data_IF_368637129250
#
_entry.id   IF_368637129250
#
_cell.length_a   1.000
_cell.length_b   1.000
_cell.length_c   1.000
_cell.angle_alpha   90.00
_cell.angle_beta   90.00
_cell.angle_gamma   90.00
#
_symmetry.space_group_name_H-M   'P 1'
#
loop_
_entity.id
_entity.type
_entity.pdbx_description
1 polymer ?
#
# COMPACT_ATOMS: atom_id res chain seq x y z
N UNK A 1 -17.80 -1.90 19.55
CA UNK A 1 -18.02 -0.46 19.41
C UNK A 1 -17.54 0.54 18.26
N UNK A 2 -18.09 0.66 16.90
CA UNK A 2 -17.33 1.46 15.90
C UNK A 2 -16.71 2.83 16.49
N UNK A 3 -15.80 3.23 16.50
CA UNK A 3 -15.11 4.86 16.39
C UNK A 3 -15.95 5.64 15.50
N UNK A 4 -15.69 7.01 16.12
CA UNK A 4 -15.91 7.90 14.91
C UNK A 4 -14.29 7.99 13.94
N UNK A 5 -13.24 7.61 14.27
CA UNK A 5 -12.59 7.21 13.22
C UNK A 5 -12.50 5.64 12.63
N UNK A 6 -12.89 5.69 11.28
CA UNK A 6 -12.54 4.03 10.64
C UNK A 6 -11.75 3.06 10.51
N UNK A 7 -10.63 3.83 11.51
CA UNK A 7 -9.46 2.72 11.37
C UNK A 7 -9.38 1.77 12.63
N UNK A 8 -10.57 0.93 12.63
CA UNK A 8 -10.64 -0.04 13.29
C UNK A 8 -10.52 -1.59 13.16
N UNK A 9 -11.37 -2.85 13.72
CA UNK A 9 -11.39 -3.90 13.46
C UNK A 9 -12.08 -4.34 12.21
N UNK A 10 -13.51 -3.43 12.41
CA UNK A 10 -14.76 -3.67 11.55
C UNK A 10 -14.39 -3.13 9.91
N UNK A 11 -13.48 -2.16 9.88
CA UNK A 11 -12.99 -1.84 8.55
C UNK A 11 -11.92 -2.80 7.92
N UNK A 12 -10.97 -3.23 8.67
CA UNK A 12 -10.39 -4.52 8.73
C UNK A 12 -10.93 -5.99 8.26
N UNK A 13 -11.84 -6.16 8.82
CA UNK A 13 -12.99 -7.21 8.53
C UNK A 13 -13.67 -7.61 7.13
N UNK A 14 -14.08 -6.24 7.24
CA UNK A 14 -14.89 -5.33 5.78
C UNK A 14 -14.13 -5.49 4.32
N UNK A 15 -12.81 -4.93 4.83
CA UNK A 15 -11.73 -4.79 3.24
C UNK A 15 -11.70 -6.39 3.34
N UNK A 16 -11.27 -7.36 4.14
CA UNK A 16 -10.67 -8.95 4.09
C UNK A 16 -12.18 -9.95 4.03
N UNK A 17 -13.06 -9.36 3.95
CA UNK A 17 -14.62 -9.63 3.07
C UNK A 17 -14.63 -8.97 1.43
N UNK A 18 -13.63 -8.19 0.93
CA UNK A 18 -14.31 -7.75 0.16
C UNK A 18 -15.22 -6.51 0.03
N UNK A 19 -15.60 -6.27 0.81
CA UNK A 19 -16.93 -5.50 1.61
C UNK A 19 -16.56 -3.59 1.81
N UNK A 20 -17.78 -2.98 0.79
CA UNK A 20 -17.55 -1.20 1.07
C UNK A 20 -17.38 -1.29 2.85
N UNK A 21 -16.46 0.13 2.77
CA UNK A 21 -15.92 0.08 4.14
C UNK A 21 -15.97 1.70 3.76
N UNK A 22 -16.26 2.25 5.05
CA UNK A 22 -15.79 4.03 4.88
C UNK A 22 -14.30 4.80 4.69
N UNK A 23 -13.17 3.66 5.09
CA UNK A 23 -11.99 4.37 4.90
C UNK A 23 -12.17 4.47 3.17
N UNK A 24 -12.29 3.52 2.34
CA UNK A 24 -11.99 3.64 1.06
C UNK A 24 -13.03 4.79 0.56
N UNK A 25 -14.06 4.51 1.01
CA UNK A 25 -14.82 6.00 0.19
C UNK A 25 -14.46 7.60 1.00
N UNK A 26 -13.86 7.40 1.90
CA UNK A 26 -12.95 8.44 2.35
C UNK A 26 -11.76 9.01 1.16
N UNK A 27 -11.25 7.90 1.04
CA UNK A 27 -9.93 8.02 0.12
C UNK A 27 -10.34 8.56 -1.29
N UNK A 28 -11.38 8.16 -1.39
CA UNK A 28 -12.19 8.37 -2.75
C UNK A 28 -12.61 9.90 -2.53
N UNK A 29 -13.25 10.29 -1.97
CA UNK A 29 -13.98 11.47 -2.16
C UNK A 29 -12.39 12.50 -1.30
N UNK A 30 -11.62 12.46 -0.58
CA UNK A 30 -10.23 12.92 -0.61
C UNK A 30 -9.72 12.83 -1.88
N UNK A 31 -9.47 12.39 -2.84
CA UNK A 31 -8.67 12.10 -4.05
C UNK A 31 -9.80 13.35 -4.87
N UNK A 32 -10.90 13.32 -4.95
CA UNK A 32 -11.99 13.99 -5.79
C UNK A 32 -11.53 15.58 -5.10
N UNK A 33 -11.48 15.68 -4.13
CA UNK A 33 -11.56 17.11 -3.19
C UNK A 33 -9.76 17.91 -3.27
N UNK A 34 -9.11 16.81 -3.57
CA UNK A 34 -7.78 17.06 -4.22
C UNK A 34 -7.39 17.71 -5.89
N UNK A 35 -9.12 17.47 -5.90
CA UNK A 35 -8.84 17.86 -7.77
C UNK A 35 -8.15 16.81 -8.64
N UNK A 36 -7.53 15.73 -8.29
CA UNK A 36 -7.32 14.66 -9.10
C UNK A 36 -8.06 14.18 -10.15
N UNK A 37 -7.43 14.44 -11.43
CA UNK A 37 -8.06 14.18 -12.82
C UNK A 37 -8.15 12.36 -12.99
N UNK A 38 -9.47 12.56 -13.62
CA UNK A 38 -9.62 10.93 -14.22
C UNK A 38 -8.08 10.38 -14.70
N UNK A 39 -7.85 10.83 -15.90
CA UNK A 39 -6.89 10.64 -16.61
C UNK A 39 -5.16 10.69 -15.92
N UNK A 40 -5.41 11.63 -14.81
CA UNK A 40 -4.08 11.86 -14.08
C UNK A 40 -3.13 10.57 -13.42
N UNK A 41 -2.55 9.84 -13.46
CA UNK A 41 -2.05 8.24 -13.01
C UNK A 41 -1.84 8.89 -11.54
N UNK A 42 -2.47 7.95 -10.63
CA UNK A 42 -2.35 8.15 -9.26
C UNK A 42 -1.11 7.06 -8.33
N UNK A 43 -0.57 6.59 -7.54
CA UNK A 43 0.09 5.86 -6.64
C UNK A 43 -0.42 6.04 -5.67
N UNK A 44 -1.25 4.76 -5.24
CA UNK A 44 -1.56 4.31 -3.99
C UNK A 44 -0.82 3.89 -3.06
N UNK A 45 -0.57 4.13 -1.44
CA UNK A 45 0.26 3.40 -0.75
C UNK A 45 -0.40 3.44 0.48
N UNK A 46 -0.09 2.26 0.89
CA UNK A 46 -0.45 2.08 2.67
C UNK A 46 0.45 1.30 3.43
N UNK A 47 0.43 1.26 4.75
CA UNK A 47 1.32 0.63 5.68
C UNK A 47 0.01 0.49 6.03
N UNK A 48 0.60 -1.75 6.82
CA UNK A 48 -1.19 -1.88 7.59
C UNK A 48 -2.01 -2.15 6.87
N UNK A 49 -3.32 -1.70 7.87
CA UNK A 49 -4.63 -1.76 7.00
C UNK A 49 -5.00 -0.87 5.88
N UNK A 50 -3.88 0.43 6.34
CA UNK A 50 -3.75 1.01 4.73
C UNK A 50 -3.59 0.32 3.51
N UNK A 51 -2.96 -0.19 3.48
CA UNK A 51 -2.65 -1.35 2.72
C UNK A 51 -3.56 -1.63 1.77
N UNK A 52 -4.34 -2.64 2.76
CA UNK A 52 -5.38 -3.02 2.63
C UNK A 52 -6.63 -1.58 2.10
N UNK A 53 -6.90 -0.73 2.32
CA UNK A 53 -7.39 0.55 1.58
C UNK A 53 -7.17 0.51 0.55
N UNK A 54 -5.80 0.58 0.40
CA UNK A 54 -5.51 0.93 -1.02
C UNK A 54 -5.81 0.26 -2.13
N UNK A 55 -5.49 -1.32 -1.75
CA UNK A 55 -5.52 -1.86 -2.99
C UNK A 55 -7.35 -2.20 -3.04
N UNK A 56 -8.29 -2.10 -2.43
CA UNK A 56 -9.61 -2.06 -2.26
C UNK A 56 -9.99 -0.84 -2.83
N UNK A 57 -9.17 0.68 -2.62
CA UNK A 57 -9.27 1.74 -3.54
C UNK A 57 -9.13 1.51 -4.66
N UNK A 58 -8.22 0.50 -5.42
CA UNK A 58 -7.80 0.73 -6.88
C UNK A 58 -8.56 -0.41 -7.20
N UNK A 59 -8.94 -1.57 -6.57
CA UNK A 59 -10.16 -2.28 -7.38
C UNK A 59 -11.54 -1.45 -7.39
N UNK A 60 -12.01 -0.38 -6.69
CA UNK A 60 -12.98 0.49 -7.16
C UNK A 60 -12.81 1.58 -8.01
N UNK A 61 -11.65 2.23 -7.78
CA UNK A 61 -11.11 3.50 -8.69
C UNK A 61 -11.94 3.38 -9.85
N UNK A 62 -11.84 2.34 -10.49
CA UNK A 62 -12.16 2.18 -12.21
C UNK A 62 -13.23 2.88 -12.74
N UNK A 63 -12.62 3.88 -13.81
CA UNK A 63 -13.73 4.92 -14.49
C UNK A 63 -13.85 5.85 -13.65
N UNK A 64 -12.95 6.28 -12.36
CA UNK A 64 -13.14 7.53 -11.75
C UNK A 64 -11.76 8.30 -11.57
N UNK A 65 -10.64 7.13 -11.64
CA UNK A 65 -9.26 7.83 -11.71
C UNK A 65 -8.43 6.80 -12.11
N UNK A 66 -7.31 7.08 -12.90
CA UNK A 66 -6.47 6.24 -13.06
C UNK A 66 -4.85 6.09 -12.55
N UNK A 67 -5.42 4.75 -12.02
CA UNK A 67 -4.33 4.39 -10.44
C UNK A 67 -3.40 3.62 -11.61
N UNK A 68 -2.14 4.27 -11.26
CA UNK A 68 -0.91 3.50 -12.11
C UNK A 68 0.04 2.62 -11.07
N UNK A 69 -0.29 2.62 -9.92
CA UNK A 69 0.59 1.44 -9.44
C UNK A 69 -0.26 1.82 -7.96
N UNK A 70 0.12 0.42 -6.81
CA UNK A 70 -0.09 0.27 -5.70
C UNK A 70 1.38 -0.21 -5.13
N UNK A 71 1.33 0.54 -3.65
CA UNK A 71 2.45 0.12 -2.51
C UNK A 71 1.88 -0.08 -1.79
N UNK A 72 1.79 -1.28 -1.26
CA UNK A 72 1.53 -2.03 0.25
C UNK A 72 2.91 -2.23 1.18
N UNK A 73 2.91 -2.04 2.22
CA UNK A 73 4.01 -2.12 3.58
C UNK A 73 3.30 -2.70 4.71
N UNK A 74 3.82 -4.20 5.14
CA UNK A 74 3.33 -4.55 5.81
C UNK A 74 1.66 -5.13 6.00
N UNK A 75 1.40 -5.20 4.89
CA UNK A 75 -0.34 -5.62 4.64
C UNK A 75 -1.15 -6.90 4.52
N UNK A 76 -1.64 -7.43 5.20
CA UNK A 76 -2.38 -8.42 4.53
C UNK A 76 -2.65 -8.41 3.35
N UNK A 77 -3.04 -9.53 2.46
CA UNK A 77 -4.01 -9.78 1.02
C UNK A 77 -5.04 -9.78 1.33
N UNK A 78 -5.88 -9.08 0.66
CA UNK A 78 -7.15 -8.63 0.91
C UNK A 78 -7.68 -9.44 -0.85
N UNK A 79 -8.64 -9.87 -1.12
CA UNK A 79 -9.52 -10.13 -2.57
C UNK A 79 -10.19 -8.97 -3.26
N UNK A 80 -9.03 -8.37 -3.75
CA UNK A 80 -8.96 -7.41 -4.21
C UNK A 80 -9.13 -8.09 -6.29
N UNK A 81 -10.17 -7.13 -6.46
CA UNK A 81 -9.88 -7.42 -8.14
C UNK A 81 -9.43 -6.27 -9.11
N UNK A 82 -8.32 -6.21 -9.27
CA UNK A 82 -7.50 -5.41 -9.55
C UNK A 82 -7.75 -5.01 -11.16
N UNK A 83 -7.47 -3.91 -11.50
CA UNK A 83 -7.49 -3.41 -13.03
C UNK A 83 -6.33 -4.21 -13.93
N UNK A 84 -6.32 -4.56 -14.97
CA UNK A 84 -5.95 -5.51 -15.70
C UNK A 84 -3.88 -4.52 -15.89
N UNK A 85 -3.30 -4.85 -15.53
CA UNK A 85 -2.00 -3.89 -15.94
C UNK A 85 -1.25 -3.03 -14.95
N UNK A 86 -2.49 -2.86 -13.81
CA UNK A 86 -1.62 -2.42 -12.63
C UNK A 86 -0.95 -2.85 -12.09
N UNK A 87 0.71 -2.52 -11.89
CA UNK A 87 1.54 -3.08 -10.87
C UNK A 87 1.22 -2.73 -9.46
N UNK A 88 1.77 -4.12 -8.58
CA UNK A 88 1.46 -3.74 -7.27
C UNK A 88 2.91 -4.39 -6.81
N UNK A 89 3.55 -3.47 -5.79
CA UNK A 89 5.00 -3.48 -4.99
C UNK A 89 4.31 -4.05 -3.45
N UNK A 90 4.75 -4.90 -3.03
CA UNK A 90 4.74 -5.34 -1.71
C UNK A 90 5.93 -5.60 -0.71
N UNK A 91 5.94 -4.44 0.23
CA UNK A 91 6.79 -4.55 0.97
C UNK A 91 6.91 -5.77 2.33
N UNK A 92 7.88 -6.49 2.57
CA UNK A 92 7.26 -7.51 3.52
C UNK A 92 8.42 -8.03 4.60
N UNK A 93 8.09 -7.99 5.70
CA UNK A 93 9.11 -8.39 6.89
C UNK A 93 8.62 -9.88 7.25
N UNK A 94 9.82 -10.67 7.31
CA UNK A 94 9.25 -12.56 7.87
C UNK A 94 9.13 -12.33 9.49
N UNK A 95 9.66 -11.38 10.16
CA UNK A 95 9.34 -11.57 11.37
C UNK A 95 7.51 -10.47 11.19
N UNK A 96 7.39 -9.57 10.61
CA UNK A 96 5.95 -9.53 10.76
C UNK A 96 5.00 -10.09 10.34
N UNK A 97 4.10 -10.40 11.71
CA UNK A 97 3.35 -11.29 11.41
C UNK A 97 1.88 -11.09 10.95
N UNK A 98 1.73 -9.64 10.47
CA UNK A 98 0.63 -9.12 10.14
C UNK A 98 0.67 -8.96 8.22
N UNK A 99 1.21 -9.48 7.77
CA UNK A 99 1.42 -9.53 6.32
C UNK A 99 0.91 -10.56 6.04
N UNK A 100 1.23 -11.57 6.91
CA UNK A 100 0.64 -12.94 6.67
C UNK A 100 -0.84 -13.40 7.92
N UNK A 101 -1.57 -12.47 8.05
CA UNK A 101 -2.88 -13.38 8.80
C UNK A 101 -3.95 -13.53 7.99
N UNK A 102 -3.87 -13.53 6.70
CA UNK A 102 -4.21 -14.39 5.72
C UNK A 102 -4.07 -15.93 5.97
N UNK A 103 -2.89 -16.18 6.26
CA UNK A 103 -2.63 -17.09 6.71
C UNK A 103 -1.55 -18.19 4.78
N UNK A 104 -1.60 -17.33 4.20
CA UNK A 104 -0.89 -17.69 3.07
C UNK A 104 0.78 -16.94 2.77
N UNK A 105 1.57 -17.63 1.72
CA UNK A 105 2.34 -16.80 1.27
C UNK A 105 1.99 -15.69 0.09
N UNK A 106 2.46 -14.54 0.29
CA UNK A 106 2.46 -13.56 -0.69
C UNK A 106 2.30 -14.46 -2.17
N UNK A 107 1.34 -14.35 -2.93
CA UNK A 107 1.25 -14.67 -4.26
C UNK A 107 1.73 -13.38 -5.11
N UNK A 108 2.95 -13.84 -5.53
CA UNK A 108 4.10 -13.25 -6.47
C UNK A 108 3.62 -13.58 -7.95
N UNK A 109 2.88 -12.85 -8.68
CA UNK A 109 2.30 -12.93 -10.34
C UNK A 109 3.22 -12.10 -11.31
N UNK A 110 2.43 -11.54 -12.71
CA UNK A 110 2.84 -11.01 -13.49
C UNK A 110 2.56 -9.31 -12.95
N UNK A 111 1.48 -9.11 -12.06
CA UNK A 111 1.51 -7.78 -11.50
C UNK A 111 1.87 -7.61 -10.17
N UNK A 112 2.43 -8.61 -9.29
CA UNK A 112 2.52 -8.90 -8.29
C UNK A 112 3.90 -8.67 -7.91
N UNK A 113 4.96 -7.82 -8.05
CA UNK A 113 6.19 -7.88 -7.29
C UNK A 113 6.36 -7.68 -5.41
N UNK A 114 6.40 -9.05 -4.63
CA UNK A 114 6.84 -8.88 -3.58
C UNK A 114 8.59 -8.63 -3.25
N UNK A 115 8.69 -8.01 -2.17
CA UNK A 115 10.23 -7.77 -1.81
C UNK A 115 10.07 -7.99 -0.39
N UNK A 116 10.66 -9.55 0.07
CA UNK A 116 10.89 -9.50 1.21
C UNK A 116 11.98 -9.65 1.90
N UNK A 117 11.85 -8.90 3.14
CA UNK A 117 13.48 -8.65 3.72
C UNK A 117 13.75 -9.41 5.43
N UNK A 118 14.43 -10.27 5.57
CA UNK A 118 14.72 -10.74 6.88
C UNK A 118 15.17 -9.68 7.51
N UNK A 119 14.54 -9.19 8.88
CA UNK A 119 15.46 -8.19 10.09
C UNK A 119 16.05 -8.86 10.83
N UNK A 120 16.22 -9.96 11.09
CA UNK A 120 17.09 -10.82 11.83
C UNK A 120 18.78 -10.85 11.22
N UNK A 121 18.72 -10.65 10.14
CA UNK A 121 20.12 -10.76 9.11
C UNK A 121 21.04 -9.03 9.39
N UNK A 122 20.42 -8.05 9.97
CA UNK A 122 21.00 -6.67 10.15
C UNK A 122 21.75 -6.91 11.25
N UNK A 123 21.91 -8.35 11.99
CA UNK A 123 22.94 -7.98 12.97
C UNK A 123 22.33 -7.65 14.41
N UNK A 124 21.08 -7.21 14.42
CA UNK A 124 20.40 -6.28 15.78
C UNK A 124 19.79 -7.60 16.44
N UNK A 125 19.65 -8.38 16.04
CA UNK A 125 19.12 -9.87 16.76
C UNK A 125 17.38 -10.06 15.71
N UNK A 126 16.59 -10.77 16.14
CA UNK A 126 15.00 -10.82 15.68
C UNK A 126 14.27 -10.20 16.86
N UNK A 127 13.56 -8.88 15.67
CA UNK A 127 12.77 -8.31 16.36
C UNK A 127 11.42 -8.99 16.70
N UNK A 128 10.50 -8.58 18.19
CA UNK A 128 9.29 -8.66 18.07
C UNK A 128 8.36 -8.26 17.03
N UNK A 129 7.45 -9.09 16.73
CA UNK A 129 6.28 -8.72 15.85
C UNK A 129 6.00 -7.41 15.75
N UNK A 130 5.69 -6.57 16.65
CA UNK A 130 5.44 -5.33 17.14
C UNK A 130 6.28 -4.43 16.43
N UNK A 131 7.82 -4.68 16.45
CA UNK A 131 8.67 -3.84 16.04
C UNK A 131 9.35 -4.08 14.33
N UNK A 132 8.93 -5.51 14.44
CA UNK A 132 8.98 -5.62 12.78
C UNK A 132 7.69 -5.04 11.91
N UNK A 133 7.01 -5.04 12.27
CA UNK A 133 5.21 -3.84 11.51
C UNK A 133 5.59 -2.59 11.99
N UNK A 134 6.66 -1.80 12.56
CA UNK A 134 6.87 -0.24 12.51
C UNK A 134 7.35 -0.13 11.33
N UNK A 135 6.38 1.06 10.78
CA UNK A 135 6.68 2.05 9.42
C UNK A 135 7.90 2.33 8.97
N UNK A 136 8.51 2.86 10.09
CA UNK A 136 10.10 3.08 9.56
C UNK A 136 11.16 1.89 9.24
N UNK A 137 10.57 0.21 9.95
CA UNK A 137 11.38 -0.34 9.04
C UNK A 137 10.77 -0.61 7.93
N UNK A 138 10.04 -0.32 7.25
CA UNK A 138 9.58 -0.48 5.72
C UNK A 138 10.00 0.64 4.75
N UNK A 139 10.34 1.66 5.42
CA UNK A 139 10.99 3.48 4.77
C UNK A 139 12.49 2.73 4.65
N UNK A 140 12.77 1.78 5.38
CA UNK A 140 14.04 1.55 5.43
C UNK A 140 14.44 0.49 4.43
N UNK A 141 13.33 -0.66 4.56
CA UNK A 141 13.23 -1.51 3.09
C UNK A 141 13.24 -0.83 1.91
N UNK A 142 12.47 -0.16 1.68
CA UNK A 142 12.04 1.07 0.52
C UNK A 142 13.50 1.52 -0.22
N UNK A 143 13.95 1.99 1.07
CA UNK A 143 15.38 2.75 0.45
C UNK A 143 16.18 1.83 0.11
N UNK A 144 16.75 0.61 0.68
CA UNK A 144 17.58 -0.55 0.34
C UNK A 144 17.12 -1.02 -1.30
N UNK A 145 15.97 -0.71 -1.08
CA UNK A 145 15.48 -1.23 -2.68
C UNK A 145 15.70 -0.20 -3.48
N UNK A 146 15.90 1.14 -3.25
CA UNK A 146 16.09 2.10 -4.13
C UNK A 146 17.72 2.57 -4.43
N UNK A 147 18.75 2.05 -3.38
CA UNK A 147 20.06 1.93 -3.30
C UNK A 147 19.84 0.57 -4.46
N UNK A 148 19.53 -0.60 -4.25
CA UNK A 148 20.01 -1.63 -5.64
C UNK A 148 19.43 -1.25 -6.70
N UNK A 149 18.29 -0.38 -7.10
CA UNK A 149 17.70 0.13 -8.08
C UNK A 149 18.78 0.76 -9.09
N UNK A 150 19.98 1.89 -8.06
CA UNK A 150 20.42 2.79 -8.63
C UNK A 150 21.42 2.39 -9.06
N UNK A 151 21.99 0.97 -8.69
CA UNK A 151 23.62 -0.06 -8.88
C UNK A 151 22.80 -0.87 -9.83
N UNK A 152 21.75 -1.17 -10.23
CA UNK A 152 21.03 -2.21 -11.26
C UNK A 152 19.60 -1.64 -12.00
N UNK A 153 19.46 -1.24 -12.30
CA UNK A 153 18.54 -0.16 -12.87
C UNK A 153 17.70 -1.31 -13.54
N UNK A 154 16.61 -1.03 -13.77
CA UNK A 154 15.36 -2.24 -14.18
C UNK A 154 15.27 -3.54 -13.03
N UNK A 155 16.09 -4.06 -12.38
CA UNK A 155 16.54 -5.12 -12.02
C UNK A 155 15.00 -5.65 -10.88
N UNK A 156 14.20 -5.21 -10.97
CA UNK A 156 13.14 -5.49 -10.35
C UNK A 156 12.38 -4.80 -11.41
N UNK A 157 11.13 -5.23 -11.97
CA UNK A 157 10.21 -4.75 -12.94
C UNK A 157 8.97 -3.99 -11.99
N UNK A 158 8.63 -4.50 -11.38
CA UNK A 158 7.30 -4.08 -10.41
C UNK A 158 7.70 -2.97 -10.36
N UNK A 159 8.95 -2.62 -9.33
CA UNK A 159 9.50 -1.17 -9.02
C UNK A 159 9.45 0.24 -10.09
N UNK A 160 10.44 -0.51 -11.10
CA UNK A 160 10.72 0.28 -12.25
C UNK A 160 9.27 0.73 -12.77
N UNK A 161 8.33 0.19 -12.48
CA UNK A 161 6.82 0.64 -13.43
C UNK A 161 7.01 2.07 -12.65
N UNK A 162 6.87 2.33 -11.43
CA UNK A 162 6.85 3.18 -10.37
C UNK A 162 7.39 4.56 -10.88
N UNK A 163 8.31 4.70 -11.73
CA UNK A 163 9.20 5.49 -12.79
C UNK A 163 8.51 6.25 -13.56
N UNK A 164 7.49 5.84 -14.10
CA UNK A 164 6.45 6.39 -15.11
C UNK A 164 4.81 7.29 -14.43
N UNK A 165 4.74 7.01 -13.53
CA UNK A 165 4.07 7.55 -12.52
C UNK A 165 4.56 8.81 -11.11
N UNK A 166 5.73 8.33 -10.73
CA UNK A 166 6.61 9.52 -9.48
C UNK A 166 7.15 10.18 -10.38
N UNK A 167 7.09 11.53 -10.12
CA UNK A 167 7.50 12.63 -10.76
C UNK A 167 9.20 12.50 -10.96
N UNK A 168 9.68 13.53 -11.98
CA UNK A 168 10.70 13.14 -12.41
C UNK A 168 11.79 14.15 -10.73
N UNK A 169 13.12 13.75 -10.69
CA UNK A 169 13.71 14.17 -9.94
C UNK A 169 13.86 15.88 -9.73
N UNK A 170 13.78 16.89 -8.87
CA UNK A 170 13.15 17.89 -8.45
C UNK A 170 11.66 18.59 -8.82
N UNK A 171 10.98 17.53 -8.80
CA UNK A 171 9.95 18.00 -9.47
C UNK A 171 9.27 18.62 -7.55
N UNK A 172 8.45 19.52 -8.13
CA UNK A 172 8.08 20.26 -6.47
C UNK A 172 7.01 19.61 -5.97
N UNK A 173 6.23 18.93 -5.02
CA UNK A 173 5.58 17.87 -4.24
C UNK A 173 4.68 19.19 -3.71
N UNK A 174 3.41 18.98 -3.52
CA UNK A 174 2.31 19.59 -2.42
C UNK A 174 1.89 18.83 -1.44
N UNK A 175 1.48 18.79 -0.20
CA UNK A 175 1.23 17.54 0.41
C UNK A 175 -0.12 18.60 1.17
N UNK A 176 -1.15 17.51 0.95
CA UNK A 176 -2.36 18.25 1.65
C UNK A 176 -2.75 16.61 2.24
N UNK A 177 -3.57 17.25 3.73
CA UNK A 177 -3.82 16.19 4.61
C UNK A 177 -5.51 16.12 4.63
N UNK A 178 -5.94 14.76 4.80
CA UNK A 178 -7.12 14.43 4.91
C UNK A 178 -7.59 13.86 6.59
N UNK A 179 -8.78 13.92 6.61
CA UNK A 179 -9.07 13.47 8.33
C UNK A 179 -10.64 12.43 7.32
N UNK A 180 -10.82 11.38 7.72
CA UNK A 180 -11.69 10.22 7.02
C UNK A 180 -12.58 10.27 8.38
N UNK A 181 -13.73 10.71 8.80
CA UNK A 181 -14.58 10.28 9.84
C UNK A 181 -16.02 9.75 9.39
N UNK A 182 -16.44 8.64 10.44
CA UNK A 182 -18.00 8.12 10.28
C UNK A 182 -18.94 9.21 10.45
N UNK A 183 -19.96 9.34 9.64
CA UNK A 183 -20.81 10.21 10.23
C UNK A 183 -21.76 9.24 11.37
N UNK A 184 -21.53 9.86 12.43
CA UNK A 184 -22.19 9.15 13.83
C UNK A 184 -23.58 10.01 13.85
N UNK A 185 -24.68 9.43 12.89
CA UNK A 185 -26.03 9.91 13.27
C UNK A 185 -26.71 9.76 14.63
#
# INVERSE_FOLDING_TARGET
MSGAVPTDMGTNLRLEAGLADTMTAGVLAAMHRAGVGADEPVVLAGHSQGGMVAMHVAAVAAGSFTVGAVVTAGSPDIPAALPNGVPVVRLEHVEDGTARLDGAPTRVTTQVTAITRELADDGHGTPDWGAAHEVSGYVETAQRVDRALAEAPGSIPGVSALDGVLGAPGTTATTSQYVVRRDVG
#
